data_IF_961979963622
#
_entry.id   IF_961979963622
#
_cell.length_a   1.000
_cell.length_b   1.000
_cell.length_c   1.000
_cell.angle_alpha   90.00
_cell.angle_beta   90.00
_cell.angle_gamma   90.00
#
_symmetry.space_group_name_H-M   'P 1'
#
loop_
_entity.id
_entity.type
_entity.pdbx_description
1 polymer ?
#
# COMPACT_ATOMS: atom_id res chain seq x y z
N UNK A 1 -15.53 9.97 -60.80
CA UNK A 1 -14.40 8.97 -59.71
C UNK A 1 -14.21 9.65 -59.03
N UNK A 2 -13.84 10.01 -57.75
CA UNK A 2 -12.89 9.48 -56.30
C UNK A 2 -13.55 9.71 -55.27
N UNK A 3 -13.99 8.85 -54.27
CA UNK A 3 -14.43 8.41 -53.34
C UNK A 3 -13.43 8.77 -52.21
N UNK A 4 -13.58 9.40 -51.07
CA UNK A 4 -12.72 9.28 -49.65
C UNK A 4 -13.50 9.57 -48.43
N UNK A 5 -13.42 8.37 -47.56
CA UNK A 5 -13.95 7.39 -46.99
C UNK A 5 -14.22 8.62 -45.46
N UNK A 6 -14.90 7.59 -44.25
CA UNK A 6 -15.49 8.76 -43.37
C UNK A 6 -14.31 8.65 -42.63
N UNK A 7 -14.23 10.18 -41.83
CA UNK A 7 -13.09 10.30 -40.42
C UNK A 7 -13.90 9.44 -39.16
N UNK A 8 -12.72 8.55 -38.79
CA UNK A 8 -12.86 7.72 -37.78
C UNK A 8 -12.53 9.22 -36.53
N UNK A 9 -13.79 9.52 -36.03
CA UNK A 9 -14.00 9.94 -34.53
C UNK A 9 -13.50 8.85 -33.61
N UNK A 10 -12.39 9.11 -33.07
CA UNK A 10 -12.27 8.70 -31.49
C UNK A 10 -13.42 8.98 -30.43
N UNK A 11 -14.09 8.39 -30.59
CA UNK A 11 -14.91 8.48 -29.26
C UNK A 11 -14.00 8.11 -28.18
N UNK A 12 -13.75 9.52 -26.97
CA UNK A 12 -13.24 9.14 -25.94
C UNK A 12 -14.20 8.27 -24.99
N UNK A 13 -13.18 6.75 -24.92
CA UNK A 13 -13.76 6.27 -23.63
C UNK A 13 -13.74 6.36 -22.62
N UNK A 14 -14.67 6.68 -21.81
CA UNK A 14 -14.96 7.46 -20.43
C UNK A 14 -13.96 6.86 -19.45
N UNK A 15 -13.72 8.06 -19.03
CA UNK A 15 -12.66 7.57 -17.82
C UNK A 15 -13.15 7.08 -16.85
N UNK A 16 -12.46 6.07 -16.54
CA UNK A 16 -12.59 5.17 -15.29
C UNK A 16 -12.75 6.14 -13.93
N UNK A 17 -13.84 5.70 -13.02
CA UNK A 17 -13.71 6.56 -11.97
C UNK A 17 -11.98 6.39 -11.21
N UNK A 18 -11.45 7.60 -11.53
CA UNK A 18 -9.81 7.80 -10.88
C UNK A 18 -10.26 7.73 -9.30
N UNK A 19 -9.80 6.21 -9.09
CA UNK A 19 -9.88 5.54 -7.49
C UNK A 19 -10.17 6.74 -6.08
N UNK A 20 -10.75 6.79 -5.68
CA UNK A 20 -11.14 7.52 -4.17
C UNK A 20 -9.44 7.18 -3.90
N UNK A 21 -9.07 8.57 -3.41
CA UNK A 21 -7.50 8.31 -2.71
C UNK A 21 -7.97 7.94 -1.34
N UNK A 22 -7.28 6.36 -1.61
CA UNK A 22 -7.34 5.63 -0.85
C UNK A 22 -5.87 5.07 -0.21
N UNK A 23 -6.30 5.86 0.98
CA UNK A 23 -4.33 5.59 1.84
C UNK A 23 -4.05 4.72 2.23
N UNK A 24 -2.53 4.17 2.41
CA UNK A 24 -2.21 2.78 2.80
C UNK A 24 -3.32 3.01 4.03
N UNK A 25 -3.48 1.90 4.78
CA UNK A 25 -4.08 1.32 6.62
C UNK A 25 -2.66 0.41 6.97
N UNK A 26 -1.56 1.17 7.80
CA UNK A 26 -0.61 0.81 8.98
C UNK A 26 -0.96 -0.24 9.83
N UNK A 27 -0.69 -1.32 9.80
CA UNK A 27 -1.64 -2.21 11.49
C UNK A 27 0.07 -2.90 11.61
N UNK A 28 0.30 -2.85 12.92
CA UNK A 28 1.48 -3.01 14.06
C UNK A 28 0.72 -4.11 14.65
N UNK A 29 1.88 -4.94 14.90
CA UNK A 29 1.16 -5.89 16.40
C UNK A 29 1.38 -5.36 17.82
N UNK A 30 1.05 -5.83 19.01
CA UNK A 30 -0.11 -6.62 18.96
C UNK A 30 -1.17 -6.53 18.01
N UNK A 31 -1.98 -5.24 17.22
CA UNK A 31 -2.91 -5.16 16.88
C UNK A 31 -3.64 -6.26 15.97
N UNK A 32 -4.54 -6.30 16.59
CA UNK A 32 -5.22 -7.46 15.22
C UNK A 32 -6.24 -7.01 14.37
N UNK A 33 -6.33 -7.38 13.58
CA UNK A 33 -7.51 -6.65 12.20
C UNK A 33 -8.49 -7.43 12.31
N UNK A 34 -9.80 -7.04 12.93
CA UNK A 34 -10.85 -6.86 12.87
C UNK A 34 -11.39 -7.25 11.61
N UNK A 35 -11.34 -6.28 10.62
CA UNK A 35 -11.79 -6.32 9.47
C UNK A 35 -10.62 -6.15 8.30
N UNK A 36 -10.24 -6.80 6.97
CA UNK A 36 -9.11 -6.61 6.08
C UNK A 36 -10.54 -6.09 5.05
N UNK A 37 -10.63 -4.27 4.62
CA UNK A 37 -11.49 -4.43 3.49
C UNK A 37 -10.88 -4.90 2.64
N UNK A 38 -11.63 -6.29 1.97
CA UNK A 38 -11.63 -6.54 0.06
C UNK A 38 -12.24 -5.89 -0.45
N UNK A 39 -11.57 -5.94 -1.48
CA UNK A 39 -10.24 -6.75 -2.25
C UNK A 39 -9.08 -5.44 -1.88
N UNK A 40 -8.67 -5.42 -0.77
CA UNK A 40 -7.38 -4.63 -0.41
C UNK A 40 -6.22 -5.21 -0.71
N UNK A 41 -5.11 -5.17 -1.52
CA UNK A 41 -3.99 -5.54 -1.51
C UNK A 41 -3.63 -5.72 -0.35
N UNK A 42 -2.41 -6.73 0.54
CA UNK A 42 -1.63 -6.55 1.91
C UNK A 42 -0.44 -6.82 1.16
N UNK A 43 0.40 -6.06 1.92
CA UNK A 43 1.83 -6.31 1.97
C UNK A 43 2.41 -6.44 3.49
N UNK A 44 3.21 -7.36 3.77
CA UNK A 44 4.35 -7.75 5.17
C UNK A 44 5.23 -7.60 5.24
N UNK A 45 5.74 -7.07 6.28
CA UNK A 45 6.94 -6.50 5.85
C UNK A 45 8.39 -7.09 6.75
N UNK A 46 8.28 -8.17 6.26
CA UNK A 46 9.42 -9.21 6.87
C UNK A 46 10.75 -8.99 6.48
N UNK A 47 11.42 -8.70 7.82
CA UNK A 47 12.61 -8.29 7.41
C UNK A 47 13.53 -8.33 8.97
N UNK A 48 14.51 -7.15 9.17
CA UNK A 48 15.01 -7.40 10.45
C UNK A 48 14.20 -6.70 11.21
N UNK A 49 13.93 -6.54 12.87
CA UNK A 49 13.53 -5.71 13.61
C UNK A 49 14.00 -4.84 14.54
N UNK A 50 15.43 -4.80 14.30
CA UNK A 50 16.25 -4.03 14.67
C UNK A 50 16.23 -2.94 14.23
N UNK A 51 16.67 -1.53 15.03
CA UNK A 51 16.97 -0.16 14.46
C UNK A 51 18.55 -0.55 14.10
N UNK A 52 17.99 0.00 12.95
CA UNK A 52 19.91 0.19 12.20
C UNK A 52 20.12 1.66 12.30
N UNK A 53 22.09 1.70 12.29
CA UNK A 53 22.19 2.94 12.28
C UNK A 53 21.58 3.84 11.50
N UNK A 54 21.33 3.40 10.09
CA UNK A 54 20.72 4.17 9.06
C UNK A 54 19.38 4.46 9.27
N UNK A 55 18.75 4.34 10.24
CA UNK A 55 17.10 4.36 10.53
C UNK A 55 16.42 3.45 10.45
N UNK A 56 15.14 3.71 10.46
CA UNK A 56 14.05 1.87 10.07
C UNK A 56 13.86 2.24 9.06
N UNK A 57 13.89 1.25 8.03
CA UNK A 57 13.43 0.62 6.45
C UNK A 57 12.13 0.49 6.85
N UNK A 58 11.20 0.51 7.68
CA UNK A 58 9.58 0.40 7.44
C UNK A 58 8.92 1.70 7.67
N UNK A 59 9.74 2.49 8.44
CA UNK A 59 9.33 4.07 8.19
C UNK A 59 9.77 4.47 7.08
N UNK A 60 10.25 4.36 6.04
CA UNK A 60 10.78 4.84 4.79
C UNK A 60 9.77 3.86 3.93
N UNK A 61 9.70 2.78 3.94
CA UNK A 61 8.63 2.03 3.22
C UNK A 61 7.50 2.52 3.57
N UNK A 62 6.73 2.35 4.46
CA UNK A 62 5.56 2.81 4.80
C UNK A 62 5.21 4.24 4.17
N UNK A 63 6.33 5.42 4.34
CA UNK A 63 6.01 6.54 4.03
C UNK A 63 5.67 6.86 2.11
N UNK A 64 6.82 6.13 1.49
CA UNK A 64 6.44 5.47 0.00
C UNK A 64 5.21 4.84 -0.61
N UNK A 65 4.60 3.87 0.63
CA UNK A 65 3.08 3.16 0.48
C UNK A 65 2.26 4.09 0.58
N UNK A 66 2.37 5.29 1.14
CA UNK A 66 1.35 6.20 2.40
C UNK A 66 -0.02 5.94 1.59
N UNK A 67 0.59 6.80 -0.39
CA UNK A 67 -0.61 6.69 -1.25
C UNK A 67 -1.28 5.89 -1.66
N UNK A 68 -0.66 4.28 -1.74
CA UNK A 68 -1.76 3.21 -1.90
C UNK A 68 -2.48 2.70 -1.37
N UNK A 69 -3.45 2.21 -2.27
CA UNK A 69 -4.34 1.58 -1.55
C UNK A 69 -4.00 0.38 -1.30
N UNK A 70 -3.45 -0.17 -0.01
CA UNK A 70 -2.81 -1.14 0.44
C UNK A 70 -2.82 -1.21 1.45
N UNK A 71 -3.25 -2.20 2.73
CA UNK A 71 -2.48 -3.21 3.97
C UNK A 71 -1.26 -3.10 4.07
N UNK A 72 -0.75 -2.36 5.15
CA UNK A 72 0.64 -2.54 5.16
C UNK A 72 0.09 -3.53 7.11
N UNK A 73 1.07 -4.91 6.87
CA UNK A 73 1.44 -5.51 8.40
C UNK A 73 3.03 -5.09 8.61
N UNK A 74 3.42 -4.14 9.59
CA UNK A 74 4.44 -4.22 10.10
C UNK A 74 4.67 -4.95 11.69
N UNK A 75 5.23 -5.95 11.44
CA UNK A 75 5.37 -6.80 12.90
C UNK A 75 6.25 -6.02 13.62
N UNK A 76 6.90 -5.02 13.59
CA UNK A 76 7.33 -4.60 15.00
C UNK A 76 6.71 -4.04 16.03
N UNK A 77 7.27 -4.69 17.17
CA UNK A 77 6.65 -4.69 18.42
C UNK A 77 7.77 -3.87 19.33
N UNK A 78 7.59 -2.31 19.95
CA UNK A 78 8.44 -1.34 20.40
C UNK A 78 8.62 -2.18 22.14
N UNK A 79 7.93 -3.43 22.40
CA UNK A 79 7.45 -3.93 23.31
C UNK A 79 8.61 -5.13 23.50
N UNK A 80 8.88 -5.87 22.49
CA UNK A 80 10.18 -6.48 21.87
C UNK A 80 11.82 -5.90 22.17
N UNK A 81 11.86 -5.12 23.58
CA UNK A 81 12.84 -4.78 24.10
C UNK A 81 13.85 -6.08 24.69
N UNK A 82 15.10 -5.42 25.25
CA UNK A 82 15.76 -5.97 25.76
C UNK A 82 15.42 -6.87 27.27
N UNK A 83 14.34 -6.35 27.31
CA UNK A 83 13.57 -6.95 28.88
C UNK A 83 12.96 -8.06 28.59
N UNK A 84 12.32 -7.90 27.24
CA UNK A 84 11.59 -9.25 26.44
C UNK A 84 12.20 -10.76 26.84
N UNK A 85 11.13 -11.39 26.81
CA UNK A 85 11.71 -13.17 27.40
C UNK A 85 10.58 -13.98 26.36
N UNK A 86 11.39 -14.62 25.94
CA UNK A 86 11.02 -16.00 24.83
C UNK A 86 9.86 -16.94 25.98
#
# INVERSE_FOLDING_TARGET
MNSSGPAFTCTSSQATPMMASSRAQLIRAPSRVDTISYPSASVFLAGSTSSQTGGDWRTELTTLLSACPVTILDPARPDWDSTWRE
#
